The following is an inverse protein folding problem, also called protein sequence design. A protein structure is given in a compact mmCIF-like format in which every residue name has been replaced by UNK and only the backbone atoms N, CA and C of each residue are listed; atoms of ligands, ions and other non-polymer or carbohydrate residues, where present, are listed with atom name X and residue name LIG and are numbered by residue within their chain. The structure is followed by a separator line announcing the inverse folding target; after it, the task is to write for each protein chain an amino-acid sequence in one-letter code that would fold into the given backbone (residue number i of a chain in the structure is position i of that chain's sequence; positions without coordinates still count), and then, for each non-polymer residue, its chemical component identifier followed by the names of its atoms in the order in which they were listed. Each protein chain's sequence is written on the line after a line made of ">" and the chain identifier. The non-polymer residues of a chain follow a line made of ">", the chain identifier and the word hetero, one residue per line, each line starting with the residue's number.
data_IF_064165635556
#
_entry.id   IF_064165635556
#
_cell.length_a   1.000
_cell.length_b   1.000
_cell.length_c   1.000
_cell.angle_alpha   90.00
_cell.angle_beta   90.00
_cell.angle_gamma   90.00
#
_symmetry.space_group_name_H-M   'P 1'
#
loop_
_entity.id
_entity.type
_entity.pdbx_description
1 polymer ?
#
# COMPACT_ATOMS: atom_id res chain seq x y z
N UNK A 1 -3.18 -45.57 6.97
CA UNK A 1 -3.44 -44.53 8.04
C UNK A 1 -2.14 -44.99 9.38
N UNK A 2 -0.95 -43.86 9.69
CA UNK A 2 -0.94 -43.37 10.02
C UNK A 2 0.79 -42.61 10.42
N UNK A 3 1.34 -42.61 9.51
CA UNK A 3 3.08 -42.37 9.20
C UNK A 3 3.42 -41.13 8.39
N UNK A 4 2.93 -40.06 7.60
CA UNK A 4 3.34 -39.28 7.09
C UNK A 4 3.16 -37.73 7.26
N UNK A 5 2.19 -37.47 8.32
CA UNK A 5 2.06 -36.22 9.15
C UNK A 5 3.10 -35.36 10.47
N UNK A 6 3.95 -36.32 10.42
CA UNK A 6 4.89 -35.72 11.33
C UNK A 6 6.27 -35.07 10.76
N UNK A 7 6.98 -35.18 9.47
CA UNK A 7 8.02 -34.43 8.79
C UNK A 7 7.44 -33.21 8.06
N UNK A 8 6.37 -32.70 8.55
CA UNK A 8 6.25 -31.16 8.13
C UNK A 8 5.96 -29.87 9.18
N UNK A 9 6.49 -30.31 10.61
CA UNK A 9 6.82 -29.73 11.46
C UNK A 9 8.08 -29.20 12.39
N UNK A 10 9.00 -29.96 11.52
CA UNK A 10 10.68 -29.45 12.11
C UNK A 10 11.28 -29.51 11.16
N UNK A 11 11.03 -27.92 10.75
CA UNK A 11 12.32 -27.07 10.09
C UNK A 11 11.73 -25.44 9.77
N UNK A 12 10.63 -25.46 10.64
CA UNK A 12 10.74 -23.84 10.23
C UNK A 12 11.44 -22.92 11.40
N UNK A 13 12.49 -23.38 12.06
CA UNK A 13 13.28 -22.96 12.98
C UNK A 13 14.72 -22.54 12.49
N UNK A 14 14.77 -22.14 11.24
CA UNK A 14 16.37 -22.34 10.87
C UNK A 14 16.58 -21.71 9.46
N UNK A 15 15.59 -20.21 9.21
CA UNK A 15 15.96 -19.17 8.40
C UNK A 15 15.91 -18.18 8.85
N UNK A 16 16.15 -17.66 10.19
CA UNK A 16 16.20 -16.31 10.87
C UNK A 16 17.74 -16.71 11.35
N UNK A 17 18.47 -17.05 10.87
CA UNK A 17 20.26 -16.09 11.61
C UNK A 17 19.64 -14.98 12.56
N UNK A 18 18.89 -15.22 13.41
CA UNK A 18 18.70 -14.15 14.23
C UNK A 18 20.44 -14.28 15.30
N UNK A 19 21.23 -13.70 15.37
CA UNK A 19 22.44 -13.81 16.10
C UNK A 19 21.58 -13.83 17.44
N UNK A 20 21.66 -14.78 18.38
CA UNK A 20 20.94 -14.93 19.60
C UNK A 20 21.46 -13.42 20.68
N UNK A 21 20.97 -12.02 19.85
CA UNK A 21 21.40 -11.13 20.90
C UNK A 21 20.59 -11.00 21.92
N UNK A 22 21.58 -10.62 22.94
CA UNK A 22 20.40 -10.62 24.21
C UNK A 22 19.47 -9.42 23.71
N UNK A 23 18.23 -9.41 24.89
CA UNK A 23 17.41 -8.34 25.03
C UNK A 23 18.29 -6.83 25.42
N UNK A 24 19.15 -6.97 26.12
CA UNK A 24 20.10 -6.50 26.62
C UNK A 24 20.95 -5.72 25.56
N UNK A 25 21.38 -6.43 24.31
CA UNK A 25 22.07 -6.23 23.37
C UNK A 25 21.30 -5.00 22.82
N UNK A 26 19.93 -5.04 22.67
CA UNK A 26 19.12 -4.16 21.71
C UNK A 26 18.52 -3.04 22.44
N UNK A 27 18.89 -2.84 23.61
CA UNK A 27 18.30 -1.73 24.68
C UNK A 27 19.00 -0.68 24.23
N UNK A 28 20.07 -0.64 23.78
CA UNK A 28 20.70 0.76 23.03
C UNK A 28 20.29 1.14 22.34
N UNK A 29 20.15 0.62 21.53
CA UNK A 29 19.67 0.77 20.12
C UNK A 29 18.34 1.52 20.57
N UNK A 30 17.33 0.78 20.90
CA UNK A 30 16.09 1.11 21.16
C UNK A 30 15.89 2.69 22.44
N UNK A 31 16.87 2.61 23.23
CA UNK A 31 16.84 3.82 23.99
C UNK A 31 17.34 5.14 23.07
N UNK A 32 18.33 5.20 22.39
CA UNK A 32 18.84 6.13 21.58
C UNK A 32 18.20 6.55 20.43
N UNK A 33 17.28 5.33 19.71
CA UNK A 33 16.22 5.87 18.87
C UNK A 33 14.88 6.84 19.20
N UNK A 34 14.56 7.09 20.36
CA UNK A 34 13.40 7.10 20.99
C UNK A 34 13.76 8.64 20.65
N UNK A 35 12.78 9.22 20.26
CA UNK A 35 12.21 10.66 20.26
C UNK A 35 12.86 11.77 21.80
N UNK A 36 14.03 12.16 21.99
CA UNK A 36 13.62 12.75 23.05
C UNK A 36 13.17 13.62 23.58
N UNK A 37 12.51 15.01 23.45
CA UNK A 37 11.25 15.67 23.65
C UNK A 37 10.46 15.78 22.49
N UNK A 38 9.38 16.26 23.32
CA UNK A 38 8.15 16.46 22.06
C UNK A 38 8.19 17.62 21.35
N UNK A 39 7.61 17.31 19.86
CA UNK A 39 7.83 18.42 19.01
C UNK A 39 7.13 19.58 19.15
N UNK A 40 7.39 20.68 19.20
CA UNK A 40 6.50 22.06 19.20
C UNK A 40 5.29 21.90 18.35
N UNK A 41 4.56 22.24 18.69
CA UNK A 41 2.81 22.88 16.89
C UNK A 41 3.76 23.85 16.03
N UNK A 42 4.98 24.71 16.37
CA UNK A 42 5.30 25.01 15.17
C UNK A 42 6.52 24.18 14.36
N UNK A 43 6.69 23.42 14.57
CA UNK A 43 8.02 22.99 13.67
C UNK A 43 7.21 21.55 13.59
N UNK A 44 6.40 20.99 14.24
CA UNK A 44 5.31 20.26 12.53
C UNK A 44 4.55 20.80 12.33
N UNK A 45 4.14 22.01 11.98
CA UNK A 45 3.85 23.08 11.00
C UNK A 45 4.26 23.31 10.13
N UNK A 46 5.69 23.47 10.20
CA UNK A 46 6.74 23.96 9.37
C UNK A 46 7.51 22.78 8.30
N UNK A 47 6.85 21.54 9.23
CA UNK A 47 7.66 20.12 8.45
C UNK A 47 6.43 19.99 7.64
N UNK A 48 4.79 20.02 8.19
CA UNK A 48 3.54 19.94 6.97
C UNK A 48 3.65 21.21 6.01
N UNK A 49 3.73 22.39 6.45
CA UNK A 49 3.47 23.31 4.97
C UNK A 49 4.14 22.82 3.82
N UNK A 50 5.01 21.90 3.43
CA UNK A 50 5.71 22.14 1.97
C UNK A 50 5.41 20.86 1.39
N UNK A 51 4.02 19.98 2.12
CA UNK A 51 3.16 18.79 2.29
C UNK A 51 1.79 18.69 1.27
N UNK A 52 1.18 20.53 0.52
CA UNK A 52 0.14 20.44 0.05
C UNK A 52 -0.20 19.53 -0.96
N UNK A 53 -1.35 19.14 -1.15
CA UNK A 53 -1.98 18.65 -2.16
C UNK A 53 -1.82 19.91 -3.43
N UNK A 54 -1.07 19.46 -4.84
CA UNK A 54 -0.63 19.92 -5.58
C UNK A 54 -1.91 19.95 -7.02
N UNK A 55 -2.18 21.15 -7.05
CA UNK A 55 -3.55 21.08 -8.38
C UNK A 55 -3.44 19.77 -9.65
N UNK A 56 -3.97 19.64 -10.17
CA UNK A 56 -4.36 19.01 -11.14
C UNK A 56 -5.03 19.06 -12.63
N UNK A 57 -3.79 19.71 -13.56
CA UNK A 57 -4.33 20.09 -14.90
C UNK A 57 -4.79 19.31 -15.62
N UNK A 58 -4.31 17.90 -15.35
CA UNK A 58 -4.55 16.86 -16.27
C UNK A 58 -6.35 15.97 -16.20
N UNK A 59 -7.21 16.76 -16.22
CA UNK A 59 -8.71 16.39 -16.29
C UNK A 59 -9.34 16.98 -17.19
N UNK A 60 -9.35 16.33 -18.30
CA UNK A 60 -9.61 17.30 -19.92
C UNK A 60 -11.09 16.00 -20.07
N UNK A 61 -12.08 16.47 -20.75
CA UNK A 61 -13.62 15.87 -20.81
C UNK A 61 -13.45 14.15 -21.80
N UNK A 62 -14.45 13.59 -21.41
CA UNK A 62 -14.36 12.57 -22.39
C UNK A 62 -14.75 12.58 -23.82
N UNK A 63 -13.99 12.35 -24.62
CA UNK A 63 -14.55 12.51 -26.42
C UNK A 63 -15.85 11.49 -26.19
N UNK A 64 -16.07 10.96 -25.69
CA UNK A 64 -17.64 9.63 -25.61
C UNK A 64 -18.74 10.56 -25.41
N UNK A 65 -18.19 10.48 -23.57
CA UNK A 65 -19.64 10.50 -22.66
C UNK A 65 -19.45 12.14 -21.60
N UNK A 66 -18.57 12.82 -22.43
CA UNK A 66 -18.43 13.91 -21.60
C UNK A 66 -18.02 14.13 -20.52
N UNK A 67 -17.64 13.19 -19.24
CA UNK A 67 -17.74 13.30 -18.24
C UNK A 67 -15.62 13.69 -18.29
N UNK A 68 -15.68 14.09 -16.80
CA UNK A 68 -14.08 14.03 -16.68
C UNK A 68 -13.05 12.94 -16.58
N UNK A 69 -12.02 13.19 -17.39
CA UNK A 69 -11.51 11.88 -17.21
C UNK A 69 -9.57 12.68 -16.94
N UNK A 70 -8.86 11.63 -16.56
CA UNK A 70 -7.44 12.05 -16.50
C UNK A 70 -6.88 12.15 -17.88
N UNK A 71 -5.79 12.77 -18.26
CA UNK A 71 -4.89 12.93 -19.36
C UNK A 71 -4.20 11.45 -19.60
N UNK A 72 -4.29 10.50 -20.54
CA UNK A 72 -3.83 9.27 -20.86
C UNK A 72 -4.85 8.21 -20.62
N UNK A 73 -5.52 8.44 -19.72
CA UNK A 73 -6.12 6.86 -18.97
C UNK A 73 -7.47 7.39 -19.76
N UNK A 74 -7.60 5.79 -19.91
CA UNK A 74 -9.38 5.43 -20.56
C UNK A 74 -10.45 6.33 -19.18
N UNK A 75 -11.49 6.30 -19.74
CA UNK A 75 -12.76 7.03 -19.30
C UNK A 75 -13.38 5.93 -18.02
N UNK A 76 -13.42 6.05 -16.35
CA UNK A 76 -13.64 5.28 -16.10
C UNK A 76 -15.36 4.86 -16.26
N UNK A 77 -16.20 5.80 -16.78
CA UNK A 77 -17.55 5.29 -16.98
C UNK A 77 -17.98 5.26 -18.56
N UNK A 78 -16.69 5.46 -19.27
CA UNK A 78 -17.20 4.39 -20.76
C UNK A 78 -16.57 3.38 -20.11
N UNK A 79 -15.07 2.81 -19.76
CA UNK A 79 -15.23 1.29 -19.65
C UNK A 79 -15.98 0.08 -18.68
N UNK A 80 -16.82 0.95 -17.70
CA UNK A 80 -17.53 0.58 -16.81
C UNK A 80 -18.54 -0.01 -17.56
N UNK A 81 -19.26 0.88 -18.43
CA UNK A 81 -20.47 0.63 -19.29
C UNK A 81 -19.86 -0.60 -20.41
N UNK A 82 -19.23 -0.60 -21.18
CA UNK A 82 -18.11 -1.38 -22.13
C UNK A 82 -17.84 -3.25 -21.08
N UNK A 83 -17.28 -2.85 -20.11
CA UNK A 83 -17.35 -4.14 -19.27
C UNK A 83 -18.78 -5.01 -18.81
N UNK A 84 -19.95 -4.24 -18.55
CA UNK A 84 -21.12 -4.53 -18.37
C UNK A 84 -21.75 -4.99 -20.11
N UNK A 85 -21.31 -4.37 -21.10
CA UNK A 85 -21.96 -5.11 -22.02
C UNK A 85 -21.14 -6.43 -22.35
N UNK A 86 -19.55 -6.16 -22.27
CA UNK A 86 -19.01 -7.29 -22.44
C UNK A 86 -19.41 -8.98 -21.64
N UNK A 87 -20.22 -8.65 -20.27
CA UNK A 87 -20.57 -9.60 -19.31
C UNK A 87 -21.68 -10.19 -20.12
N UNK A 88 -22.55 -9.23 -20.32
CA UNK A 88 -23.97 -9.66 -20.70
C UNK A 88 -23.56 -10.32 -21.98
N UNK A 89 -23.02 -9.88 -23.48
CA UNK A 89 -22.44 -10.89 -24.73
C UNK A 89 -21.80 -11.88 -24.27
N UNK A 90 -20.95 -12.29 -22.98
CA UNK A 90 -20.92 -13.47 -22.70
C UNK A 90 -21.78 -14.42 -22.38
N UNK A 91 -22.81 -14.11 -21.50
CA UNK A 91 -23.83 -14.78 -20.62
C UNK A 91 -25.01 -15.09 -21.67
N UNK A 92 -24.84 -15.01 -22.88
CA UNK A 92 -26.14 -15.31 -23.74
C UNK A 92 -25.89 -16.46 -24.14
N UNK A 93 -26.32 -17.51 -24.32
CA UNK A 93 -26.52 -19.13 -24.88
C UNK A 93 -26.71 -18.59 -26.52
#
# INVERSE_FOLDING_TARGET
>A
MSSLVSSLLGNFAARLAIPSASLRDLIPSIVLAVPKSRTTHGKKRMRMSNKGLKNREDIVPCPACKAPKLLHHACPACLAKIDKNRAETLTKP
#
